data_IF_446061046548
#
_entry.id   IF_446061046548
#
_cell.length_a   1.000
_cell.length_b   1.000
_cell.length_c   1.000
_cell.angle_alpha   90.00
_cell.angle_beta   90.00
_cell.angle_gamma   90.00
#
_symmetry.space_group_name_H-M   'P 1'
#
loop_
_entity.id
_entity.type
_entity.pdbx_description
1 polymer ?
#
# COMPACT_ATOMS: atom_id res chain seq x y z
N UNK A 1 16.04 6.89 52.92
CA UNK A 1 15.04 5.09 52.51
C UNK A 1 14.09 5.17 51.93
N UNK A 2 14.43 5.51 50.42
CA UNK A 2 14.47 4.69 49.31
C UNK A 2 13.89 3.80 49.20
N UNK A 3 12.27 3.78 48.25
CA UNK A 3 12.68 3.31 46.65
C UNK A 3 11.34 4.10 45.70
N UNK A 4 12.06 4.50 44.53
CA UNK A 4 11.09 4.25 43.77
C UNK A 4 10.41 2.63 43.13
N UNK A 5 9.50 2.24 42.53
CA UNK A 5 9.42 1.99 41.04
C UNK A 5 8.00 1.99 40.86
N UNK A 6 8.14 2.04 39.29
CA UNK A 6 7.38 2.39 38.41
C UNK A 6 7.37 1.16 38.04
N UNK A 7 6.13 0.40 37.53
CA UNK A 7 6.13 -0.60 36.32
C UNK A 7 4.55 -0.37 35.95
N UNK A 8 4.76 0.81 34.65
CA UNK A 8 3.90 0.42 33.47
C UNK A 8 4.45 -1.51 32.94
N UNK A 9 3.14 -1.58 32.40
CA UNK A 9 3.37 -2.90 30.88
C UNK A 9 1.80 -3.30 30.64
N UNK A 10 0.97 -2.45 30.26
CA UNK A 10 0.07 -3.13 29.08
C UNK A 10 1.11 -3.86 28.12
N UNK A 11 0.72 -5.10 28.14
CA UNK A 11 1.15 -5.82 26.84
C UNK A 11 0.58 -7.13 26.35
N UNK A 12 -0.77 -6.72 26.23
CA UNK A 12 -1.34 -8.04 25.84
C UNK A 12 -1.68 -7.22 23.84
N UNK A 13 -0.79 -8.21 22.99
CA UNK A 13 -0.45 -8.00 22.01
C UNK A 13 -0.56 -9.05 21.50
N UNK A 14 -1.21 -10.89 22.01
CA UNK A 14 -1.00 -12.03 21.75
C UNK A 14 -1.68 -12.02 20.15
N UNK A 15 -1.12 -12.42 19.11
CA UNK A 15 -0.73 -13.03 17.69
C UNK A 15 0.06 -12.43 16.82
N UNK A 16 1.44 -11.79 17.02
CA UNK A 16 2.07 -11.85 15.37
C UNK A 16 3.27 -12.95 15.85
N UNK A 17 3.36 -14.17 15.05
CA UNK A 17 4.46 -14.63 15.31
C UNK A 17 5.97 -14.21 14.23
N UNK A 18 5.77 -13.54 14.28
CA UNK A 18 7.14 -12.85 13.44
C UNK A 18 7.98 -12.89 14.62
N UNK A 19 9.42 -12.70 14.26
CA UNK A 19 10.31 -12.74 14.64
C UNK A 19 10.69 -11.04 14.82
N UNK A 20 10.70 -10.31 16.36
CA UNK A 20 10.83 -9.00 16.37
C UNK A 20 12.60 -8.59 15.58
N UNK A 21 12.02 -7.51 14.20
CA UNK A 21 12.85 -7.34 13.56
C UNK A 21 14.31 -6.88 14.24
N UNK A 22 14.11 -6.61 15.29
CA UNK A 22 15.79 -6.46 16.16
C UNK A 22 16.39 -7.84 16.91
N UNK A 23 15.78 -8.36 16.27
CA UNK A 23 16.24 -10.16 16.67
C UNK A 23 17.02 -10.72 15.46
N UNK A 24 16.72 -10.27 14.02
CA UNK A 24 17.16 -10.76 12.78
C UNK A 24 18.59 -10.29 12.14
N UNK A 25 19.58 -11.17 11.59
CA UNK A 25 20.59 -10.64 11.02
C UNK A 25 20.24 -9.98 9.97
N UNK A 26 21.44 -8.90 9.21
CA UNK A 26 21.04 -8.31 7.93
C UNK A 26 20.66 -9.08 6.82
N UNK A 27 21.64 -10.30 6.81
CA UNK A 27 20.64 -11.24 5.48
C UNK A 27 19.60 -11.47 5.61
N UNK A 28 18.27 -12.03 6.99
CA UNK A 28 17.38 -12.21 7.29
C UNK A 28 16.18 -11.42 7.05
N UNK A 29 16.95 -9.77 7.43
CA UNK A 29 16.16 -8.81 6.82
C UNK A 29 16.12 -8.09 5.53
N UNK A 30 17.13 -8.65 4.69
CA UNK A 30 17.29 -8.43 3.48
C UNK A 30 16.15 -9.45 2.96
N UNK A 31 15.80 -10.55 3.00
CA UNK A 31 15.27 -11.27 2.54
C UNK A 31 13.71 -11.59 3.14
N UNK A 32 13.19 -10.68 4.13
CA UNK A 32 11.87 -9.69 4.75
C UNK A 32 11.65 -8.83 3.38
N UNK A 33 12.73 -7.90 3.07
CA UNK A 33 12.79 -6.73 2.09
C UNK A 33 12.38 -8.04 0.31
N UNK A 34 13.11 -8.54 0.10
CA UNK A 34 12.69 -9.47 -0.53
C UNK A 34 11.30 -9.51 -0.87
N UNK A 35 10.74 -10.38 0.36
CA UNK A 35 9.21 -10.87 0.27
C UNK A 35 8.33 -9.88 0.39
N UNK A 36 8.89 -8.96 0.62
CA UNK A 36 7.75 -7.59 0.75
C UNK A 36 7.82 -6.97 -0.95
N UNK A 37 8.65 -7.28 -1.52
CA UNK A 37 9.20 -6.58 -2.34
C UNK A 37 8.01 -7.51 -3.58
N UNK A 38 8.06 -8.59 -3.87
CA UNK A 38 7.75 -9.71 -4.23
C UNK A 38 6.22 -9.25 -4.34
N UNK A 39 5.44 -9.14 -2.86
CA UNK A 39 4.44 -8.76 -2.41
C UNK A 39 3.53 -7.84 -2.95
N UNK A 40 4.50 -6.81 -3.33
CA UNK A 40 4.40 -5.32 -3.79
C UNK A 40 3.71 -5.58 -5.18
N UNK A 41 4.88 -6.35 -5.59
CA UNK A 41 4.44 -7.03 -7.45
C UNK A 41 3.06 -7.11 -7.51
N UNK A 42 2.73 -8.63 -6.77
CA UNK A 42 1.71 -8.99 -7.06
C UNK A 42 0.58 -8.63 -6.81
N UNK A 43 1.25 -7.11 -5.45
CA UNK A 43 -0.92 -6.59 -5.57
C UNK A 43 -0.95 -5.15 -6.48
N UNK A 44 0.51 -5.13 -6.87
CA UNK A 44 0.47 -3.77 -8.04
C UNK A 44 -0.61 -5.05 -9.22
N UNK A 45 0.08 -6.04 -9.15
CA UNK A 45 -0.64 -6.72 -10.87
C UNK A 45 -2.16 -6.90 -10.68
N UNK A 46 -2.34 -7.35 -9.35
CA UNK A 46 -3.66 -7.56 -8.99
C UNK A 46 -4.35 -6.07 -8.88
N UNK A 47 -4.17 -5.12 -8.46
CA UNK A 47 -4.60 -4.10 -8.07
C UNK A 47 -4.60 -3.27 -10.07
N UNK A 48 -4.27 -3.63 -10.73
CA UNK A 48 -4.49 -3.57 -12.39
C UNK A 48 -5.37 -3.93 -12.81
N UNK A 49 -5.08 -5.75 -12.53
CA UNK A 49 -6.48 -6.37 -13.26
C UNK A 49 -7.73 -5.90 -13.06
N UNK A 50 -7.57 -5.46 -11.31
CA UNK A 50 -9.00 -4.84 -10.83
C UNK A 50 -9.51 -3.39 -11.56
N UNK A 51 -8.91 -2.79 -11.93
CA UNK A 51 -9.03 -1.16 -12.50
C UNK A 51 -9.33 -2.06 -14.20
N UNK A 52 -8.46 -2.95 -14.50
CA UNK A 52 -8.77 -2.63 -16.00
C UNK A 52 -9.88 -3.21 -16.05
N UNK A 53 -10.88 -4.40 -15.54
CA UNK A 53 -12.06 -4.76 -15.23
C UNK A 53 -13.20 -3.32 -14.61
N UNK A 54 -13.05 -2.95 -14.10
CA UNK A 54 -13.73 -1.32 -14.05
C UNK A 54 -14.19 -0.45 -15.45
N UNK A 55 -12.65 -0.49 -16.06
CA UNK A 55 -12.45 -0.18 -17.38
C UNK A 55 -13.78 -0.61 -18.40
N UNK A 56 -13.71 -1.98 -18.42
CA UNK A 56 -14.67 -2.70 -19.32
C UNK A 56 -15.87 -2.37 -19.05
N UNK A 57 -16.41 -2.40 -17.23
CA UNK A 57 -18.03 -2.32 -16.53
C UNK A 57 -18.29 -0.67 -17.35
N UNK A 58 -17.30 0.01 -17.42
CA UNK A 58 -17.44 1.68 -17.71
C UNK A 58 -17.96 1.75 -19.25
N UNK A 59 -17.10 1.34 -20.19
CA UNK A 59 -17.37 0.72 -21.01
C UNK A 59 -18.89 0.03 -22.07
N UNK A 60 -19.21 -1.11 -20.95
CA UNK A 60 -20.73 -1.41 -21.05
C UNK A 60 -21.70 -0.62 -20.82
N UNK A 61 -21.54 0.03 -19.77
CA UNK A 61 -22.59 0.88 -19.47
C UNK A 61 -22.59 2.44 -20.14
N UNK A 62 -21.57 2.85 -21.17
CA UNK A 62 -21.27 3.83 -22.34
C UNK A 62 -21.10 5.28 -21.20
N UNK A 63 -20.12 4.78 -20.11
CA UNK A 63 -19.65 6.01 -19.29
C UNK A 63 -18.17 6.41 -19.37
N UNK A 64 -17.79 7.26 -19.04
CA UNK A 64 -16.36 7.55 -19.83
C UNK A 64 -15.48 6.88 -18.71
N UNK A 65 -14.55 6.55 -19.44
CA UNK A 65 -12.93 5.92 -19.37
C UNK A 65 -12.30 6.23 -18.13
N UNK A 66 -12.44 8.16 -18.73
CA UNK A 66 -11.30 8.86 -17.76
C UNK A 66 -12.14 9.30 -16.64
N UNK A 67 -12.14 9.01 -15.03
CA UNK A 67 -12.56 9.56 -13.93
C UNK A 67 -11.59 10.31 -12.95
N UNK A 68 -11.98 11.66 -13.24
CA UNK A 68 -10.75 12.33 -12.35
C UNK A 68 -11.43 12.49 -11.25
N UNK A 69 -12.65 12.63 -11.18
CA UNK A 69 -13.26 12.41 -8.96
C UNK A 69 -12.28 10.98 -8.73
N UNK A 70 -12.55 10.12 -9.19
CA UNK A 70 -12.02 9.00 -8.43
C UNK A 70 -10.44 8.76 -8.53
N UNK A 71 -9.51 9.28 -9.57
CA UNK A 71 -8.43 9.86 -9.35
C UNK A 71 -8.17 10.79 -7.97
N UNK A 72 -8.83 11.65 -7.85
CA UNK A 72 -8.61 12.78 -6.46
C UNK A 72 -8.85 11.39 -5.29
N UNK A 73 -10.49 10.74 -5.50
CA UNK A 73 -10.45 10.07 -4.34
C UNK A 73 -9.45 8.97 -3.99
N UNK A 74 -8.72 8.49 -5.23
CA UNK A 74 -7.31 7.78 -4.62
C UNK A 74 -6.47 8.49 -3.70
N UNK A 75 -5.80 9.69 -4.51
CA UNK A 75 -5.09 10.59 -3.95
C UNK A 75 -4.91 10.82 -2.59
N UNK A 76 -6.60 10.83 -2.16
CA UNK A 76 -7.07 11.43 -1.30
C UNK A 76 -6.57 10.35 0.28
N UNK A 77 -7.27 8.99 -0.28
CA UNK A 77 -6.90 7.30 0.24
C UNK A 77 -5.45 7.47 0.64
N UNK A 78 -4.78 7.62 -0.41
CA UNK A 78 -3.20 7.45 -0.67
C UNK A 78 -2.69 8.40 0.86
N UNK A 79 -2.49 9.64 0.75
CA UNK A 79 -2.78 10.54 1.97
C UNK A 79 -3.10 9.95 3.08
N UNK A 80 -4.18 9.69 3.11
CA UNK A 80 -4.97 8.67 4.94
C UNK A 80 -4.31 7.97 5.03
N UNK A 81 -3.34 7.04 4.51
CA UNK A 81 -2.68 5.74 4.32
C UNK A 81 -1.05 5.99 5.06
N UNK A 82 -0.90 6.84 4.56
CA UNK A 82 0.58 7.70 4.02
C UNK A 82 0.51 8.16 6.26
N UNK A 83 -0.48 8.64 6.59
CA UNK A 83 -0.30 9.44 7.86
C UNK A 83 -0.30 8.50 9.31
N UNK A 84 -1.43 7.34 8.16
CA UNK A 84 -1.69 6.17 9.09
C UNK A 84 -0.36 5.13 9.56
N UNK A 85 0.58 5.42 8.68
CA UNK A 85 1.64 4.49 8.99
C UNK A 85 2.84 5.17 8.77
N UNK A 86 2.96 7.09 9.23
CA UNK A 86 3.86 7.75 9.84
C UNK A 86 5.20 7.53 8.52
N UNK A 87 5.01 7.59 7.33
CA UNK A 87 5.33 7.84 5.73
C UNK A 87 5.21 9.22 5.39
N UNK A 88 6.05 9.58 4.78
CA UNK A 88 5.94 10.99 3.95
C UNK A 88 4.81 10.25 2.81
N UNK A 89 4.02 11.54 2.71
CA UNK A 89 2.51 11.72 2.19
C UNK A 89 2.88 11.85 0.75
N UNK A 90 3.47 12.75 0.37
CA UNK A 90 4.38 13.30 -0.99
C UNK A 90 4.66 11.97 -1.84
N UNK A 91 5.66 11.11 -1.25
CA UNK A 91 6.17 9.95 -1.56
C UNK A 91 5.26 9.05 -1.74
N UNK A 92 4.39 8.36 -0.59
CA UNK A 92 3.04 7.40 -1.21
C UNK A 92 2.00 7.96 -2.52
N UNK A 93 2.01 9.47 -2.44
CA UNK A 93 0.94 9.88 -3.43
C UNK A 93 1.93 9.64 -4.83
N UNK A 94 3.27 10.26 -4.45
CA UNK A 94 4.05 9.54 -6.23
C UNK A 94 3.29 8.33 -6.48
N UNK A 95 4.32 7.81 -5.66
CA UNK A 95 3.75 6.10 -6.14
C UNK A 95 2.17 5.97 -6.56
N UNK A 96 1.04 6.51 -6.04
CA UNK A 96 0.19 6.11 -6.96
C UNK A 96 -0.30 6.71 -8.24
N UNK A 97 0.68 7.99 -8.03
CA UNK A 97 0.24 8.36 -9.37
C UNK A 97 0.95 7.52 -10.37
N UNK A 98 1.99 6.94 -10.30
CA UNK A 98 2.65 5.97 -10.96
C UNK A 98 1.83 4.85 -11.14
N UNK A 99 0.92 4.60 -10.32
CA UNK A 99 -0.29 2.98 -10.38
C UNK A 99 -1.55 3.66 -11.27
N UNK A 100 -2.09 4.95 -11.03
CA UNK A 100 -2.69 5.57 -12.28
C UNK A 100 -2.23 5.10 -13.43
N UNK A 101 -1.04 6.19 -13.38
CA UNK A 101 -0.28 6.17 -15.05
C UNK A 101 -0.45 4.66 -15.53
N UNK A 102 0.20 3.61 -14.91
CA UNK A 102 0.29 2.18 -15.41
C UNK A 102 -0.93 2.04 -15.97
N UNK A 103 -2.10 2.54 -15.08
CA UNK A 103 -3.53 1.60 -15.67
C UNK A 103 -3.84 2.43 -16.97
N UNK A 104 -3.30 3.35 -16.95
CA UNK A 104 -3.87 4.50 -18.16
C UNK A 104 -3.07 4.15 -18.91
N UNK A 105 -1.97 3.84 -19.18
CA UNK A 105 -0.80 2.71 -20.39
C UNK A 105 -1.66 1.64 -20.46
N UNK A 106 -1.69 0.45 -20.14
CA UNK A 106 -2.62 -0.30 -20.23
C UNK A 106 -4.01 -0.64 -21.09
N UNK A 107 -4.79 0.47 -20.58
CA UNK A 107 -6.01 0.93 -20.97
C UNK A 107 -5.66 1.83 -22.47
N UNK A 108 -4.92 1.82 -22.99
CA UNK A 108 -4.82 2.83 -24.32
C UNK A 108 -4.16 1.11 -25.36
N UNK A 109 -3.12 0.49 -24.46
CA UNK A 109 -2.74 -0.90 -25.46
C UNK A 109 -3.04 -1.49 -25.93
N UNK A 110 -5.01 -1.60 -24.91
CA UNK A 110 -5.68 -2.30 -25.35
C UNK A 110 -7.20 -2.15 -26.07
N UNK A 111 -7.23 -0.81 -26.85
CA UNK A 111 -8.14 -0.29 -27.43
C UNK A 111 -7.57 -0.51 -28.74
#
# INVERSE_FOLDING_TARGET
MERETRNDATDDDSNDRRPRADDMTLDELREEIEGIDHDLVELIARRTYVADSVARVKEEQGLATTDEEQEDAVMERAGRYADTYDVDENMVKAIFRLLIELNKIEQREQR
#
